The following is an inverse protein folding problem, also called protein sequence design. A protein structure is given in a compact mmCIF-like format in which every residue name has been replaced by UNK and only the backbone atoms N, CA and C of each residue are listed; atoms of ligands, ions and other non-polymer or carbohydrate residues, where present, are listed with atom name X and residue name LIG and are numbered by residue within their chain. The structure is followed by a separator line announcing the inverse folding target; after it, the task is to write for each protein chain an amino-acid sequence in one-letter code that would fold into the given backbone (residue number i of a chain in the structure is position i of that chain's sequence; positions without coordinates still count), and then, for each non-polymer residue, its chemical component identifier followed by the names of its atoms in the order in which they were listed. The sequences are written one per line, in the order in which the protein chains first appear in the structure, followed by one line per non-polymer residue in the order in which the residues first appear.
data_IF_072181657045
#
_entry.id   IF_072181657045
#
_cell.length_a   1.000
_cell.length_b   1.000
_cell.length_c   1.000
_cell.angle_alpha   90.00
_cell.angle_beta   90.00
_cell.angle_gamma   90.00
#
_symmetry.space_group_name_H-M   'P 1'
#
loop_
_entity.id
_entity.type
_entity.pdbx_description
1 polymer ?
#
# COMPACT_ATOMS: atom_id res chain seq x y z
N UNK A 1 19.84 -24.50 5.40
CA UNK A 1 19.11 -23.78 4.27
C UNK A 1 18.32 -23.07 5.38
N UNK A 2 18.19 -21.70 4.90
CA UNK A 2 17.15 -20.44 5.96
C UNK A 2 16.10 -20.70 5.58
N UNK A 3 14.92 -20.38 6.50
CA UNK A 3 13.96 -20.49 6.16
C UNK A 3 13.28 -19.30 6.58
N UNK A 4 12.16 -18.89 5.21
CA UNK A 4 11.15 -17.68 5.57
C UNK A 4 10.13 -17.67 6.17
N UNK A 5 9.71 -17.36 7.09
CA UNK A 5 8.25 -17.13 7.56
C UNK A 5 7.62 -15.61 7.58
N UNK A 6 6.22 -15.88 6.99
CA UNK A 6 6.05 -14.44 6.92
C UNK A 6 5.49 -13.84 8.37
N UNK A 7 5.79 -12.64 8.47
CA UNK A 7 6.13 -11.97 9.77
C UNK A 7 4.96 -11.37 9.80
N UNK A 8 4.82 -9.63 8.87
CA UNK A 8 3.76 -8.96 8.79
C UNK A 8 3.51 -8.83 7.46
N UNK A 9 2.03 -8.44 7.03
CA UNK A 9 1.68 -7.69 5.80
C UNK A 9 1.10 -6.61 5.85
N UNK A 10 1.37 -5.79 4.84
CA UNK A 10 0.67 -4.38 5.43
C UNK A 10 0.64 -4.07 3.50
N UNK A 11 -0.42 -2.91 3.57
CA UNK A 11 -0.73 -2.40 1.55
C UNK A 11 -0.15 -0.71 2.07
N UNK A 12 0.22 -0.20 1.46
CA UNK A 12 0.03 1.70 1.09
C UNK A 12 -0.59 1.84 -0.13
N UNK A 13 -1.40 2.80 0.13
CA UNK A 13 -2.03 3.37 -1.01
C UNK A 13 -1.24 4.43 -1.52
N UNK A 14 -0.81 4.95 -2.16
CA UNK A 14 -0.05 6.61 -2.52
C UNK A 14 -1.38 7.39 -3.40
N UNK A 15 -1.31 8.40 -2.49
CA UNK A 15 -2.33 9.68 -3.18
C UNK A 15 -1.46 11.25 -4.08
N UNK A 16 -1.73 10.91 -5.16
CA UNK A 16 -1.54 12.64 -5.55
C UNK A 16 -2.16 13.89 -4.86
N UNK A 17 -1.65 14.47 -4.03
CA UNK A 17 -2.03 15.44 -3.21
C UNK A 17 -2.15 16.93 -3.87
N UNK A 18 -1.60 17.19 -4.99
CA UNK A 18 -1.39 18.30 -5.86
C UNK A 18 0.35 18.75 -6.23
N UNK A 19 0.73 19.88 -6.25
CA UNK A 19 1.86 20.34 -6.65
C UNK A 19 2.13 21.22 -5.78
N UNK A 20 3.85 21.34 -5.26
CA UNK A 20 4.65 22.14 -4.13
C UNK A 20 4.73 23.66 -5.39
N UNK A 21 5.29 24.54 -4.71
CA UNK A 21 5.45 25.56 -4.81
C UNK A 21 6.59 25.64 -6.10
N UNK A 22 7.69 23.84 -6.00
CA UNK A 22 8.72 24.26 -7.25
C UNK A 22 7.80 23.92 -8.53
N UNK A 23 6.21 23.40 -8.95
CA UNK A 23 6.07 22.28 -9.24
C UNK A 23 6.22 20.73 -9.21
N UNK A 24 6.61 20.08 -7.94
CA UNK A 24 6.89 18.80 -8.01
C UNK A 24 5.65 18.23 -7.26
N UNK A 25 5.02 17.05 -7.65
CA UNK A 25 4.19 16.35 -7.28
C UNK A 25 3.98 16.11 -5.85
N UNK A 26 3.31 16.63 -5.12
CA UNK A 26 3.32 15.99 -3.66
C UNK A 26 2.36 14.17 -3.75
N UNK A 27 3.14 13.55 -2.94
CA UNK A 27 2.47 12.47 -2.69
C UNK A 27 2.50 12.29 -1.36
N UNK A 28 1.09 11.91 -0.98
CA UNK A 28 0.67 11.74 0.16
C UNK A 28 0.68 9.94 0.48
N UNK A 29 1.01 9.17 1.12
CA UNK A 29 0.78 7.47 1.08
C UNK A 29 0.02 7.44 2.61
N UNK A 30 -0.49 6.85 2.73
CA UNK A 30 -1.49 6.03 3.66
C UNK A 30 -1.29 4.32 4.05
N UNK A 31 -0.39 3.71 4.78
CA UNK A 31 -0.18 2.52 5.06
C UNK A 31 -1.36 1.47 6.14
N UNK A 32 -2.30 0.72 5.72
CA UNK A 32 -2.79 0.01 5.89
C UNK A 32 -2.21 -1.44 6.58
N UNK A 33 -2.37 -1.57 7.89
CA UNK A 33 -1.09 -2.63 8.65
C UNK A 33 -2.66 -3.75 8.85
N UNK A 34 -2.40 -5.06 9.28
CA UNK A 34 -2.26 -6.30 9.49
C UNK A 34 -3.47 -6.85 8.37
N UNK A 35 -2.74 -6.87 7.25
CA UNK A 35 -3.27 -7.23 5.77
C UNK A 35 -3.64 -8.43 6.05
N UNK A 36 -4.98 -9.59 5.98
CA UNK A 36 -4.53 -10.76 5.80
C UNK A 36 -3.90 -11.84 4.82
N UNK A 37 -2.81 -12.51 4.75
CA UNK A 37 -1.61 -13.56 4.58
C UNK A 37 -2.07 -14.14 3.41
N UNK A 38 -3.06 -14.40 3.38
CA UNK A 38 -4.01 -15.26 2.46
C UNK A 38 -4.58 -14.27 1.11
N UNK A 39 -4.51 -13.08 1.08
CA UNK A 39 -5.04 -11.90 0.49
C UNK A 39 -4.47 -11.97 -0.92
N UNK A 40 -5.67 -12.25 -1.87
CA UNK A 40 -4.72 -12.24 -3.20
C UNK A 40 -4.56 -10.71 -3.69
N UNK A 41 -3.72 -10.80 -4.28
CA UNK A 41 -3.07 -9.42 -5.09
C UNK A 41 -4.80 -8.35 -5.89
N UNK A 42 -5.54 -9.07 -6.10
CA UNK A 42 -6.49 -9.07 -6.52
C UNK A 42 -7.78 -8.48 -5.83
N UNK A 43 -7.50 -9.20 -4.56
CA UNK A 43 -8.47 -8.63 -3.44
C UNK A 43 -7.61 -7.52 -2.83
N UNK A 44 -6.28 -7.13 -2.91
CA UNK A 44 -5.55 -6.04 -2.21
C UNK A 44 -6.02 -4.62 -3.38
N UNK A 45 -5.97 -5.27 -4.69
CA UNK A 45 -6.47 -3.96 -5.46
C UNK A 45 -7.68 -3.64 -5.50
N UNK A 46 -8.84 -4.69 -5.19
CA UNK A 46 -9.57 -3.87 -5.13
C UNK A 46 -10.32 -3.26 -3.83
N UNK A 47 -9.31 -3.82 -2.93
CA UNK A 47 -9.72 -3.26 -1.38
C UNK A 47 -8.61 -1.55 -1.46
N UNK A 48 -8.23 -1.90 -2.42
CA UNK A 48 -7.16 -0.29 -2.44
C UNK A 48 -8.35 0.81 -3.31
N UNK A 49 -8.75 0.11 -4.34
CA UNK A 49 -9.57 1.02 -5.33
C UNK A 49 -10.34 1.42 -4.27
N UNK A 50 -11.52 0.93 -3.66
CA UNK A 50 -12.21 1.11 -2.70
C UNK A 50 -12.25 2.12 -1.99
N UNK A 51 -10.76 2.10 -1.20
CA UNK A 51 -10.49 2.95 0.03
C UNK A 51 -9.88 4.20 -0.89
N UNK A 52 -9.53 4.06 -2.09
CA UNK A 52 -9.01 5.26 -2.83
C UNK A 52 -10.01 5.93 -3.32
N UNK A 53 -11.13 5.15 -3.94
CA UNK A 53 -12.40 6.14 -4.27
C UNK A 53 -13.17 6.78 -3.49
N UNK A 54 -12.89 6.60 -1.86
CA UNK A 54 -13.34 7.69 -0.92
C UNK A 54 -12.14 8.69 -0.22
N UNK A 55 -11.42 8.82 -0.84
CA UNK A 55 -10.30 9.45 -0.60
C UNK A 55 -10.57 10.84 -1.54
N UNK A 56 -10.30 12.04 -0.86
CA UNK A 56 -10.12 13.03 -2.10
C UNK A 56 -9.25 13.28 -2.74
N UNK A 57 -8.22 12.93 -2.50
CA UNK A 57 -7.04 12.54 -3.28
C UNK A 57 -6.95 11.60 -4.34
N UNK A 58 -6.30 11.80 -5.55
CA UNK A 58 -6.43 10.73 -6.49
C UNK A 58 -5.62 9.20 -6.43
N UNK A 59 -5.40 8.32 -6.04
CA UNK A 59 -4.57 7.00 -5.91
C UNK A 59 -3.91 6.67 -7.22
N UNK A 60 -2.76 7.24 -6.83
CA UNK A 60 -1.79 7.12 -8.09
C UNK A 60 -0.64 5.54 -7.90
N UNK A 61 -0.76 4.69 -6.67
CA UNK A 61 -0.21 3.79 -6.52
C UNK A 61 -0.62 2.76 -5.23
N UNK A 62 -0.59 1.43 -5.34
CA UNK A 62 -0.90 0.76 -4.29
C UNK A 62 0.55 -0.52 -4.93
N UNK A 63 0.67 -0.44 -3.42
CA UNK A 63 1.89 -1.46 -2.94
C UNK A 63 1.64 -1.88 -1.92
N UNK A 64 2.15 -3.56 -1.66
CA UNK A 64 1.97 -4.79 -0.86
C UNK A 64 3.40 -4.89 -0.26
N UNK A 65 3.55 -4.67 0.81
CA UNK A 65 4.68 -4.56 1.88
C UNK A 65 4.85 -5.89 2.74
N UNK A 66 5.53 -7.34 2.46
CA UNK A 66 5.30 -8.18 3.16
C UNK A 66 6.93 -8.47 3.68
N UNK A 67 6.89 -8.41 5.27
CA UNK A 67 7.74 -8.69 5.88
C UNK A 67 8.10 -10.06 6.37
N UNK A 68 9.28 -10.44 6.06
CA UNK A 68 9.65 -11.61 6.61
C UNK A 68 10.82 -12.38 6.89
N UNK A 69 10.64 -13.00 8.72
CA UNK A 69 11.39 -13.12 9.34
C UNK A 69 12.19 -14.71 8.61
N UNK A 70 13.76 -14.45 9.19
CA UNK A 70 14.57 -15.34 8.03
C UNK A 70 15.21 -16.13 9.07
N UNK A 71 15.14 -17.62 9.48
CA UNK A 71 15.67 -18.87 10.80
C UNK A 71 16.17 -19.54 9.77
#
# INVERSE_FOLDING_TARGET
MAMAMLKDSNIRLMFEAGVDEKGEPIFKGKTYRYVRKEATADQVQQAAVALGGLSANLLSSVERNDSFDII
#
